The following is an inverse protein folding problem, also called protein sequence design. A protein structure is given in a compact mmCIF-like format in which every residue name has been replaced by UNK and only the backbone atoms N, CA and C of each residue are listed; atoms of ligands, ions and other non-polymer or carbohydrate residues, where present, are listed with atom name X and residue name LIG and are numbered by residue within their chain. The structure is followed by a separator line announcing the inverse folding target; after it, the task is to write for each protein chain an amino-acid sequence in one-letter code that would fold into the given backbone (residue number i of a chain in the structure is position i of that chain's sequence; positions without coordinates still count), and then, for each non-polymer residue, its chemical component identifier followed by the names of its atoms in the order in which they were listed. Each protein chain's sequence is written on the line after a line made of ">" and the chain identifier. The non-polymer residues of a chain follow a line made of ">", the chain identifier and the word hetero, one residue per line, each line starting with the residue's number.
data_IF_748746057145
#
_entry.id   IF_748746057145
#
_cell.length_a   1.000
_cell.length_b   1.000
_cell.length_c   1.000
_cell.angle_alpha   90.00
_cell.angle_beta   90.00
_cell.angle_gamma   90.00
#
_symmetry.space_group_name_H-M   'P 1'
#
loop_
_entity.id
_entity.type
_entity.pdbx_description
1 polymer ?
#
# COMPACT_ATOMS: atom_id res chain seq x y z
N UNK A 1 10.35 2.47 7.86
CA UNK A 1 8.92 1.92 7.96
C UNK A 1 8.64 0.58 8.01
N UNK A 2 7.65 0.40 8.32
CA UNK A 2 7.20 -0.93 8.66
C UNK A 2 6.71 -1.63 7.23
N UNK A 3 7.14 -3.00 6.89
CA UNK A 3 6.71 -3.78 5.75
C UNK A 3 5.48 -4.51 5.82
N UNK A 4 5.18 -4.44 6.88
CA UNK A 4 3.98 -5.09 6.90
C UNK A 4 2.16 -4.50 6.88
N UNK A 5 2.83 -3.08 7.06
CA UNK A 5 1.54 -1.78 6.75
C UNK A 5 2.01 -0.77 5.38
N UNK A 6 3.23 -0.79 5.03
CA UNK A 6 3.74 0.32 4.35
C UNK A 6 3.15 1.84 4.73
N UNK A 7 3.64 2.04 5.84
CA UNK A 7 2.93 3.67 5.89
C UNK A 7 3.61 4.95 4.89
N UNK A 8 3.05 5.46 4.54
CA UNK A 8 3.21 6.73 3.53
C UNK A 8 2.59 7.93 4.44
N UNK A 9 2.96 9.17 3.64
CA UNK A 9 2.51 10.48 4.27
C UNK A 9 0.97 10.92 3.98
N UNK A 10 0.77 11.51 5.62
CA UNK A 10 -0.87 11.60 6.03
C UNK A 10 -1.40 10.05 6.06
N UNK A 11 -1.03 9.07 6.63
CA UNK A 11 -1.51 8.36 6.54
C UNK A 11 -0.98 8.54 8.77
N UNK A 12 -2.16 8.19 9.97
CA UNK A 12 -1.78 8.26 11.17
C UNK A 12 -0.62 6.72 11.37
N UNK A 13 0.43 7.57 11.95
CA UNK A 13 1.51 6.24 12.31
C UNK A 13 2.05 6.44 13.84
N UNK A 14 2.56 5.24 14.03
CA UNK A 14 3.00 5.05 15.67
C UNK A 14 4.41 4.43 15.16
N UNK A 15 5.25 5.24 16.05
CA UNK A 15 6.64 4.56 16.04
C UNK A 15 6.68 3.44 16.62
N UNK A 16 7.80 2.44 17.02
CA UNK A 16 7.40 1.18 17.92
C UNK A 16 9.43 1.52 17.77
N UNK A 17 10.05 1.58 19.57
CA UNK A 17 10.93 1.46 19.76
C UNK A 17 11.71 -0.14 20.00
N UNK A 18 11.94 -0.96 19.11
CA UNK A 18 12.07 -2.18 18.72
C UNK A 18 13.82 -2.07 18.92
N UNK A 19 13.98 -3.19 20.02
CA UNK A 19 15.70 -3.46 20.56
C UNK A 19 16.10 -4.35 19.21
N UNK A 20 17.47 -4.22 18.69
CA UNK A 20 18.06 -4.89 17.46
C UNK A 20 17.26 -4.26 16.25
N UNK A 21 16.30 -3.21 15.85
CA UNK A 21 15.65 -2.79 14.89
C UNK A 21 16.30 -1.14 15.01
N UNK A 22 16.19 -0.83 15.80
CA UNK A 22 15.63 0.90 16.38
C UNK A 22 14.30 1.09 16.30
N UNK A 23 14.33 2.75 15.35
CA UNK A 23 12.60 2.30 15.48
C UNK A 23 12.00 2.16 13.67
N UNK A 24 11.08 1.74 14.77
CA UNK A 24 9.86 0.66 13.21
C UNK A 24 8.77 1.85 13.56
N UNK A 25 8.49 2.81 12.12
CA UNK A 25 7.06 3.15 11.82
C UNK A 25 6.06 2.51 11.05
N UNK A 26 5.03 2.59 12.37
CA UNK A 26 3.57 1.53 11.54
C UNK A 26 2.46 2.73 11.07
N UNK A 27 1.55 2.05 10.87
CA UNK A 27 0.23 3.06 10.36
C UNK A 27 -0.24 2.93 11.65
N UNK A 28 -1.62 3.59 12.64
CA UNK A 28 -2.11 3.07 13.37
C UNK A 28 -3.02 2.32 13.38
N UNK A 29 -3.49 2.06 12.12
CA UNK A 29 -4.34 1.04 11.57
C UNK A 29 -3.92 -0.30 11.65
N UNK A 30 -2.98 -0.86 11.62
CA UNK A 30 -1.80 -2.27 11.57
C UNK A 30 -2.15 -3.08 12.43
N UNK A 31 -2.66 -4.08 11.94
CA UNK A 31 -3.18 -4.92 12.75
C UNK A 31 -2.14 -5.72 13.48
N UNK A 32 -0.77 -5.57 13.52
CA UNK A 32 0.30 -6.13 14.40
C UNK A 32 0.34 -5.25 15.70
N UNK A 33 -0.29 -4.12 15.78
CA UNK A 33 -0.35 -2.78 16.77
C UNK A 33 -0.69 -3.51 17.98
N UNK A 34 -1.32 -4.85 18.10
CA UNK A 34 -1.47 -5.76 19.19
C UNK A 34 -0.62 -5.76 20.44
N UNK A 35 1.04 -5.45 19.96
CA UNK A 35 2.10 -5.17 21.15
C UNK A 35 2.10 -4.40 21.66
N UNK A 36 1.24 -3.26 20.93
CA UNK A 36 1.01 -1.75 21.64
C UNK A 36 0.27 -1.68 23.10
N UNK A 37 -0.78 -1.73 22.68
CA UNK A 37 -1.53 -2.25 24.11
C UNK A 37 -1.32 -2.86 24.93
N UNK A 38 -0.03 -3.59 24.76
CA UNK A 38 0.43 -4.74 26.03
C UNK A 38 1.65 -3.63 26.62
N UNK A 39 2.38 -3.13 25.78
CA UNK A 39 3.77 -2.36 26.07
C UNK A 39 3.57 -1.36 25.76
N UNK A 40 2.69 0.09 25.89
CA UNK A 40 2.74 1.15 25.83
C UNK A 40 3.66 2.33 25.83
N UNK A 41 4.59 1.58 26.54
CA UNK A 41 5.90 2.42 26.56
C UNK A 41 6.82 2.38 25.40
N UNK A 42 6.86 1.38 24.66
CA UNK A 42 7.43 0.88 23.35
C UNK A 42 7.07 1.86 22.07
N UNK A 43 6.00 2.80 22.34
CA UNK A 43 5.51 3.17 21.27
C UNK A 43 5.31 4.92 21.52
N UNK A 44 5.97 5.60 20.50
CA UNK A 44 6.28 7.47 20.05
C UNK A 44 5.22 7.56 19.59
N UNK A 45 4.31 8.48 19.62
CA UNK A 45 3.33 9.04 18.52
C UNK A 45 4.37 9.62 17.89
N UNK A 46 4.57 10.12 16.63
CA UNK A 46 5.39 10.13 15.65
C UNK A 46 4.22 11.51 14.52
N UNK A 47 5.03 12.31 13.85
CA UNK A 47 4.20 12.90 12.74
C UNK A 47 5.00 13.06 11.58
N UNK A 48 4.68 13.28 10.07
CA UNK A 48 5.58 13.23 9.05
C UNK A 48 5.85 14.59 9.05
N UNK A 49 7.14 14.54 8.77
CA UNK A 49 7.83 16.03 8.17
C UNK A 49 7.36 15.89 6.10
N UNK A 50 6.97 17.38 6.11
CA UNK A 50 7.00 17.44 4.55
C UNK A 50 8.28 17.36 3.80
N UNK A 51 8.42 16.44 3.15
CA UNK A 51 9.17 16.19 2.13
C UNK A 51 8.47 15.88 0.90
N UNK A 52 8.65 17.11 -0.04
CA UNK A 52 7.90 17.38 -1.58
C UNK A 52 8.82 15.64 -2.11
N UNK A 53 9.95 15.44 -2.34
CA UNK A 53 10.61 14.77 -2.80
C UNK A 53 10.58 13.03 -3.11
N UNK A 54 10.08 12.62 -1.80
CA UNK A 54 10.38 11.60 -1.36
C UNK A 54 8.84 10.54 -2.05
N UNK A 55 9.40 9.36 -2.25
CA UNK A 55 8.77 8.33 -2.62
C UNK A 55 8.72 7.16 -1.58
N UNK A 56 7.59 6.12 -0.97
CA UNK A 56 7.49 5.52 0.05
C UNK A 56 6.78 4.23 -0.82
N UNK A 57 7.28 3.04 -0.23
CA UNK A 57 6.44 1.75 -0.95
C UNK A 57 4.80 1.63 -0.46
N UNK A 58 4.19 1.47 -1.31
CA UNK A 58 2.92 0.90 -0.61
C UNK A 58 2.50 -0.37 -1.61
N UNK A 59 1.79 -1.36 -1.09
CA UNK A 59 1.54 -2.41 -1.36
C UNK A 59 -0.20 -2.34 -1.70
N UNK A 60 -0.85 -2.86 -2.79
CA UNK A 60 -2.08 -2.90 -3.36
C UNK A 60 -2.76 -4.22 -3.94
N UNK A 61 -3.78 -4.99 -3.72
CA UNK A 61 -4.26 -5.76 -4.48
C UNK A 61 -5.80 -5.54 -4.65
N UNK A 62 -5.67 -5.83 -6.40
CA UNK A 62 -6.62 -5.68 -7.20
C UNK A 62 -6.97 -7.07 -7.89
N UNK A 63 -8.62 -7.45 -7.73
CA UNK A 63 -8.96 -8.27 -7.88
C UNK A 63 -9.84 -8.12 -9.17
N UNK A 64 -9.44 -8.68 -10.77
CA UNK A 64 -9.94 -8.50 -11.94
C UNK A 64 -10.16 -9.74 -12.08
N UNK A 65 -11.16 -9.24 -13.59
CA UNK A 65 -11.55 -10.38 -14.62
C UNK A 65 -10.32 -10.58 -15.39
N UNK A 66 -10.64 -11.74 -15.34
CA UNK A 66 -9.39 -12.70 -15.93
C UNK A 66 -9.67 -13.17 -17.10
N UNK A 67 -9.18 -11.35 -18.38
CA UNK A 67 -9.22 -11.34 -19.79
C UNK A 67 -7.78 -10.94 -19.65
N UNK A 68 -7.61 -11.34 -21.35
CA UNK A 68 -6.57 -10.65 -22.33
C UNK A 68 -6.41 -8.93 -22.06
N UNK A 69 -5.05 -9.30 -21.17
CA UNK A 69 -4.44 -7.74 -21.42
C UNK A 69 -4.91 -6.90 -20.37
N UNK A 70 -5.37 -7.66 -19.19
CA UNK A 70 -5.49 -7.22 -18.36
C UNK A 70 -4.89 -6.35 -17.32
N UNK A 71 -3.80 -7.09 -17.14
CA UNK A 71 -2.55 -6.48 -16.55
C UNK A 71 -2.29 -5.50 -17.31
N UNK A 72 -1.69 -5.76 -18.47
CA UNK A 72 -1.23 -4.61 -18.95
C UNK A 72 -2.04 -3.29 -19.10
N UNK A 73 -3.36 -3.22 -18.75
CA UNK A 73 -4.56 -1.97 -18.71
C UNK A 73 -4.52 -1.45 -17.66
N UNK A 74 -4.24 -2.66 -16.46
CA UNK A 74 -4.02 -1.94 -15.11
C UNK A 74 -2.52 -0.84 -15.14
N UNK A 75 -1.60 -1.77 -15.52
CA UNK A 75 -0.34 -1.46 -15.40
C UNK A 75 -0.27 0.09 -15.68
N UNK A 76 -0.80 0.22 -17.28
CA UNK A 76 -0.58 1.41 -17.97
C UNK A 76 -1.89 2.23 -17.18
N UNK A 77 -2.55 2.34 -16.50
CA UNK A 77 -3.02 2.83 -15.64
C UNK A 77 -2.98 3.89 -14.37
N UNK A 78 -2.34 2.91 -13.78
CA UNK A 78 -1.09 3.14 -12.86
C UNK A 78 -0.52 4.27 -13.07
N UNK A 79 0.53 3.92 -14.38
CA UNK A 79 1.48 4.32 -14.71
C UNK A 79 0.71 6.13 -15.38
N UNK A 80 -0.39 5.99 -15.24
CA UNK A 80 -0.91 7.23 -16.51
C UNK A 80 -1.06 8.16 -15.10
N UNK A 81 -0.93 7.88 -13.97
CA UNK A 81 -0.67 8.85 -12.71
C UNK A 81 0.41 9.12 -12.11
N UNK A 82 1.50 8.89 -12.96
CA UNK A 82 2.79 9.27 -12.52
C UNK A 82 3.46 8.23 -12.00
N UNK A 83 3.14 6.81 -11.31
CA UNK A 83 3.12 5.92 -10.35
C UNK A 83 4.27 5.26 -10.86
N UNK A 84 5.01 5.10 -10.24
CA UNK A 84 6.23 3.95 -10.96
C UNK A 84 5.84 2.57 -9.91
N UNK A 85 5.87 1.51 -10.66
CA UNK A 85 5.49 0.30 -10.08
C UNK A 85 6.72 -0.69 -9.81
N UNK A 86 7.12 -0.65 -8.77
CA UNK A 86 8.65 -1.28 -8.16
C UNK A 86 8.12 -2.75 -8.17
N UNK A 87 6.97 -3.77 -8.17
CA UNK A 87 7.14 -4.96 -8.52
C UNK A 87 5.52 -5.35 -8.53
N UNK A 88 5.38 -6.58 -9.49
CA UNK A 88 3.92 -7.09 -9.72
C UNK A 88 3.83 -8.33 -9.45
N UNK A 89 3.10 -9.01 -8.66
CA UNK A 89 2.71 -10.44 -8.93
C UNK A 89 0.85 -10.75 -9.57
N UNK A 90 1.38 -11.74 -9.75
CA UNK A 90 -0.26 -12.26 -10.47
C UNK A 90 -0.33 -13.79 -9.57
N UNK A 91 -1.55 -13.52 -8.80
CA UNK A 91 -2.03 -14.90 -8.20
C UNK A 91 -3.27 -15.24 -8.85
N UNK A 92 -3.45 -16.53 -9.34
CA UNK A 92 -4.37 -16.77 -10.40
C UNK A 92 -5.79 -17.68 -8.79
N UNK A 93 -6.79 -16.81 -8.76
CA UNK A 93 -7.79 -17.83 -7.99
C UNK A 93 -8.62 -18.90 -8.86
N UNK A 94 -9.22 -18.48 -10.00
CA UNK A 94 -10.03 -19.48 -10.64
C UNK A 94 -9.72 -18.80 -12.13
N UNK A 95 -10.11 -19.77 -12.92
CA UNK A 95 -10.60 -19.43 -14.38
C UNK A 95 -10.98 -18.19 -15.01
N UNK A 96 -11.91 -17.24 -14.15
CA UNK A 96 -12.61 -16.23 -14.20
C UNK A 96 -12.32 -14.58 -13.69
N UNK A 97 -11.58 -14.76 -12.45
CA UNK A 97 -10.89 -13.72 -11.81
C UNK A 97 -9.29 -14.43 -11.37
N UNK A 98 -8.53 -13.17 -11.28
CA UNK A 98 -7.16 -12.99 -11.20
C UNK A 98 -6.99 -11.94 -10.01
N UNK A 99 -6.14 -12.08 -8.74
CA UNK A 99 -5.66 -11.00 -8.14
C UNK A 99 -4.49 -10.87 -8.40
N UNK A 100 -4.26 -9.01 -8.93
CA UNK A 100 -2.60 -8.63 -8.75
C UNK A 100 -2.34 -7.91 -8.08
N UNK A 101 -0.89 -8.13 -7.48
CA UNK A 101 -0.55 -7.70 -6.06
C UNK A 101 1.01 -6.54 -6.78
N UNK A 102 0.20 -4.98 -6.25
CA UNK A 102 1.63 -4.13 -6.73
C UNK A 102 1.85 -3.88 -5.81
N UNK A 103 3.18 -3.80 -6.03
CA UNK A 103 3.81 -2.30 -4.78
C UNK A 103 4.25 -1.32 -5.89
N UNK A 104 4.64 0.00 -5.18
CA UNK A 104 3.97 0.89 -5.75
C UNK A 104 5.01 1.92 -5.02
N UNK A 105 5.16 3.25 -5.74
CA UNK A 105 5.87 4.04 -4.80
C UNK A 105 5.40 5.34 -5.72
N UNK A 106 4.63 5.74 -4.20
CA UNK A 106 3.80 7.01 -3.85
C UNK A 106 4.41 8.19 -3.42
N UNK A 107 3.74 9.39 -3.28
CA UNK A 107 4.35 10.71 -2.39
C UNK A 107 3.30 10.74 -1.26
N UNK A 108 2.11 10.13 -1.70
CA UNK A 108 1.28 10.21 0.03
C UNK A 108 0.02 9.57 -0.55
N UNK A 109 -1.14 9.98 0.45
CA UNK A 109 -2.19 9.33 0.74
C UNK A 109 -3.37 9.97 -0.43
N UNK A 110 -2.96 11.30 -0.79
CA UNK A 110 -3.55 12.08 -1.97
C UNK A 110 -3.27 11.36 -3.44
N UNK A 111 -1.77 11.14 -3.68
CA UNK A 111 -1.26 10.54 -5.05
C UNK A 111 -2.05 9.02 -4.74
N UNK A 112 -1.58 7.97 -3.94
CA UNK A 112 -2.46 6.69 -3.77
C UNK A 112 -3.82 6.57 -4.21
N UNK A 113 -4.67 8.01 -3.57
CA UNK A 113 -5.97 7.84 -3.49
C UNK A 113 -6.65 8.01 -5.30
N UNK A 114 -5.49 8.76 -6.10
CA UNK A 114 -5.72 9.34 -7.22
C UNK A 114 -5.42 8.03 -8.29
N UNK A 115 -4.55 7.26 -7.82
CA UNK A 115 -3.93 5.72 -8.28
C UNK A 115 -5.32 5.06 -8.14
N UNK A 116 -6.18 4.65 -6.75
CA UNK A 116 -6.98 3.72 -6.99
C UNK A 116 -8.37 4.27 -7.52
N UNK A 117 -8.18 5.32 -7.47
CA UNK A 117 -9.71 6.04 -8.22
C UNK A 117 -9.88 5.76 -9.87
N UNK A 118 -8.42 5.98 -10.12
CA UNK A 118 -7.97 5.38 -11.68
C UNK A 118 -8.10 4.17 -11.88
N UNK A 119 -8.07 3.12 -11.20
CA UNK A 119 -8.15 1.65 -11.34
C UNK A 119 -9.61 1.52 -11.73
N UNK A 120 -10.08 1.78 -9.91
CA UNK A 120 -12.13 1.56 -9.89
C UNK A 120 -12.46 1.51 -10.89
N UNK A 121 -12.00 2.85 -12.20
CA UNK A 121 -13.07 3.59 -13.37
C UNK A 121 -13.29 2.31 -13.91
N UNK A 122 -12.20 1.10 -14.14
CA UNK A 122 -12.12 0.01 -15.20
C UNK A 122 -12.91 -1.08 -14.48
N UNK A 123 -13.39 -1.09 -16.38
CA UNK A 123 -14.78 -2.43 -16.13
C UNK A 123 -14.33 -3.75 -15.92
N UNK A 124 -12.99 -4.27 -15.64
CA UNK A 124 -12.86 -5.13 -15.80
C UNK A 124 -12.14 -5.65 -14.08
N UNK A 125 -11.71 -4.63 -13.10
CA UNK A 125 -11.80 -3.96 -11.68
C UNK A 125 -13.02 -4.24 -10.66
N UNK A 126 -12.95 -5.52 -10.45
CA UNK A 126 -13.75 -5.95 -9.05
C UNK A 126 -13.63 -5.40 -7.84
N UNK A 127 -12.43 -5.06 -7.87
CA UNK A 127 -12.18 -4.63 -6.19
C UNK A 127 -10.91 -4.57 -6.00
N UNK A 128 -10.44 -3.17 -5.58
CA UNK A 128 -9.47 -2.66 -4.73
C UNK A 128 -8.92 -2.58 -3.29
N UNK A 129 -8.24 -3.15 -2.66
CA UNK A 129 -7.97 -3.60 -1.29
C UNK A 129 -5.98 -2.72 -1.34
N UNK A 130 -6.02 -2.02 -0.06
CA UNK A 130 -4.45 -1.70 0.63
C UNK A 130 -4.44 -2.86 1.30
N UNK A 131 -2.71 -3.02 1.20
CA UNK A 131 -2.63 -4.03 2.12
C UNK A 131 -2.59 -3.22 3.78
N UNK A 132 -3.42 -4.47 4.47
CA UNK A 132 -2.85 -4.24 5.89
C UNK A 132 -2.35 -5.53 6.48
N UNK A 133 -1.37 -5.29 7.63
CA UNK A 133 -1.46 -6.12 8.17
C UNK A 133 -2.20 -7.02 8.77
#
# INVERSE_FOLDING_TARGET
>A
YARCCFPIPNDPILANLSSGRGVVIHREACGNLSSFRKQPDKWIPVAWQAAADRSFHVEIKIEVTNRMGVLAQVASAIAGTQTNIDRVSVVERDSDTSTLIFELLVHDRRHLARVIRSIRGMPEVLKVTRTLA
#
